data_IF_926075581782
#
_entry.id   IF_926075581782
#
_cell.length_a   1.000
_cell.length_b   1.000
_cell.length_c   1.000
_cell.angle_alpha   90.00
_cell.angle_beta   90.00
_cell.angle_gamma   90.00
#
_symmetry.space_group_name_H-M   'P 1'
#
loop_
_entity.id
_entity.type
_entity.pdbx_description
1 polymer ?
#
# COMPACT_ATOMS: atom_id res chain seq x y z
N UNK A 1 -7.63 -33.68 -11.76
CA UNK A 1 -7.29 -32.29 -11.93
C UNK A 1 -6.45 -31.39 -11.09
N UNK A 2 -5.95 -30.70 -11.12
CA UNK A 2 -4.75 -29.55 -11.20
C UNK A 2 -4.98 -28.45 -9.80
N UNK A 3 -4.97 -28.66 -8.70
CA UNK A 3 -5.12 -27.86 -7.71
C UNK A 3 -4.32 -26.24 -7.63
N UNK A 4 -4.35 -25.14 -8.12
CA UNK A 4 -3.52 -24.09 -7.87
C UNK A 4 -3.55 -23.71 -6.42
N UNK A 5 -2.47 -23.09 -6.14
CA UNK A 5 -2.29 -21.96 -4.87
C UNK A 5 -1.75 -20.89 -5.11
N UNK A 6 -1.66 -19.74 -5.35
CA UNK A 6 -1.53 -18.76 -5.02
C UNK A 6 -0.72 -18.29 -4.08
N UNK A 7 0.85 -17.87 -4.22
CA UNK A 7 1.82 -17.35 -3.27
C UNK A 7 1.81 -16.41 -2.91
N UNK A 8 0.91 -15.36 -3.40
CA UNK A 8 0.68 -13.61 -3.41
C UNK A 8 -0.58 -13.30 -2.97
N UNK A 9 -0.85 -12.35 -2.62
CA UNK A 9 -2.54 -12.03 -2.35
C UNK A 9 -3.13 -11.78 -3.52
N UNK A 10 -3.83 -12.51 -3.46
CA UNK A 10 -4.76 -12.61 -5.22
C UNK A 10 -5.82 -11.46 -5.37
N UNK A 11 -6.17 -10.62 -6.36
CA UNK A 11 -7.03 -9.78 -7.08
C UNK A 11 -8.43 -10.24 -6.35
N UNK A 12 -9.36 -9.73 -6.48
CA UNK A 12 -10.72 -9.79 -5.61
C UNK A 12 -11.53 -10.54 -4.80
N UNK A 13 -9.91 -10.49 -3.86
CA UNK A 13 -9.77 -11.39 -2.39
C UNK A 13 -11.06 -9.71 -1.34
N UNK A 14 -11.72 -9.91 -0.74
CA UNK A 14 -12.13 -8.79 -0.20
C UNK A 14 -11.34 -8.44 0.77
N UNK A 15 -10.60 -8.71 1.31
CA UNK A 15 -9.41 -8.31 2.22
C UNK A 15 -8.22 -7.78 1.88
N UNK A 16 -8.07 -7.83 0.32
CA UNK A 16 -6.87 -7.40 -0.01
C UNK A 16 -6.76 -6.06 0.16
N UNK A 17 -7.69 -5.04 -0.50
CA UNK A 17 -7.51 -3.81 0.00
C UNK A 17 -7.09 -3.61 1.02
N UNK A 18 -7.76 -3.80 1.91
CA UNK A 18 -6.90 -3.36 3.34
C UNK A 18 -5.94 -4.03 3.77
N UNK A 19 -5.88 -5.20 3.57
CA UNK A 19 -4.12 -5.77 3.66
C UNK A 19 -3.31 -4.93 3.00
N UNK A 20 -3.09 -4.51 1.82
CA UNK A 20 -2.43 -3.31 0.93
C UNK A 20 -2.41 -2.00 2.09
N UNK A 21 -3.62 -1.81 2.12
CA UNK A 21 -3.79 -0.56 2.74
C UNK A 21 -3.31 -0.72 4.43
N UNK A 22 -2.87 -1.32 5.04
CA UNK A 22 -1.71 -1.78 6.16
C UNK A 22 -0.69 -1.00 5.52
N UNK A 23 0.01 -2.28 5.11
CA UNK A 23 1.59 -1.86 3.94
C UNK A 23 1.84 -0.46 3.79
N UNK A 24 0.96 -0.09 2.98
CA UNK A 24 1.19 1.22 2.70
C UNK A 24 0.52 2.79 3.66
N UNK A 25 0.16 2.40 5.02
CA UNK A 25 0.31 3.07 6.31
C UNK A 25 1.52 3.00 7.08
N UNK A 26 2.54 1.80 6.75
CA UNK A 26 3.73 1.50 7.38
C UNK A 26 4.65 2.20 5.99
N UNK A 27 4.89 2.33 5.58
CA UNK A 27 5.64 3.31 4.02
C UNK A 27 4.84 4.63 4.06
N UNK A 28 4.05 4.95 4.76
CA UNK A 28 3.78 6.37 4.58
C UNK A 28 4.44 7.21 6.22
N UNK A 29 4.16 5.95 6.80
CA UNK A 29 4.63 6.09 8.22
C UNK A 29 6.15 6.20 8.44
N UNK A 30 7.04 5.67 7.27
CA UNK A 30 8.52 5.38 7.49
C UNK A 30 9.39 6.54 6.19
N UNK A 31 8.04 6.61 5.24
CA UNK A 31 8.52 8.56 4.60
C UNK A 31 8.52 9.65 5.21
N UNK A 32 7.57 9.33 6.23
CA UNK A 32 7.07 10.56 7.02
C UNK A 32 8.64 11.02 7.65
N UNK A 33 8.87 9.96 8.48
CA UNK A 33 10.50 9.76 9.56
C UNK A 33 11.24 10.17 8.74
N UNK A 34 11.54 9.53 7.29
CA UNK A 34 12.87 10.13 6.14
C UNK A 34 12.33 11.72 6.23
N UNK A 35 11.58 12.55 6.22
CA UNK A 35 11.25 13.74 5.98
C UNK A 35 10.76 14.35 4.81
N UNK A 36 9.63 12.90 4.22
CA UNK A 36 8.91 13.71 3.47
C UNK A 36 7.46 14.35 3.74
N UNK A 37 7.61 15.46 3.81
CA UNK A 37 6.25 15.74 4.56
C UNK A 37 4.89 15.87 3.93
N UNK A 38 5.17 16.11 2.27
CA UNK A 38 3.82 16.00 1.83
C UNK A 38 3.51 14.99 0.90
N UNK A 39 2.65 14.29 2.16
CA UNK A 39 2.33 12.67 1.42
C UNK A 39 0.94 12.31 1.40
N UNK A 40 0.24 11.75 0.55
CA UNK A 40 -1.35 11.50 0.80
C UNK A 40 -1.04 10.21 0.17
N UNK A 41 -1.99 8.90 1.08
CA UNK A 41 -1.97 8.13 0.75
C UNK A 41 -3.64 7.65 0.75
N UNK A 42 -3.88 6.73 -0.04
CA UNK A 42 -5.23 6.05 -0.42
C UNK A 42 -5.18 4.15 -1.27
N UNK A 43 -5.74 3.74 0.23
CA UNK A 43 -4.95 2.24 -0.03
C UNK A 43 -3.43 1.74 -0.39
N UNK A 44 -3.07 1.14 -2.25
CA UNK A 44 -2.08 1.23 -2.10
C UNK A 44 -1.03 2.46 -2.57
N UNK A 45 -2.10 3.52 -2.80
CA UNK A 45 -1.30 4.55 -3.77
C UNK A 45 -0.61 5.75 -2.94
N UNK A 46 0.47 5.92 -2.95
CA UNK A 46 0.74 7.54 -2.45
C UNK A 46 1.10 8.16 -3.21
N UNK A 47 0.59 9.05 -3.44
CA UNK A 47 0.79 10.77 -4.03
C UNK A 47 1.62 11.61 -2.91
N UNK A 48 2.86 11.92 -3.64
CA UNK A 48 4.04 12.66 -3.48
C UNK A 48 4.00 14.30 -3.79
N UNK A 49 3.48 15.22 -3.17
CA UNK A 49 3.58 16.88 -3.50
C UNK A 49 4.98 16.91 -3.44
N UNK A 50 5.26 18.42 -3.88
CA UNK A 50 6.64 18.81 -4.19
C UNK A 50 6.15 20.37 -4.09
N UNK A 51 6.23 21.40 -2.82
CA UNK A 51 5.82 22.61 -3.58
C UNK A 51 7.09 23.27 -4.31
N UNK A 52 7.05 24.28 -4.65
CA UNK A 52 8.65 25.26 -5.42
C UNK A 52 9.52 26.25 -4.41
#
# INVERSE_FOLDING_TARGET
GRVHLDFMLNFGVRSAPGLWGHVADAMAWILKHKGVQALLKWVDDLAFFRFP
#
